data_IF_849969154537
#
_entry.id   IF_849969154537
#
_cell.length_a   1.000
_cell.length_b   1.000
_cell.length_c   1.000
_cell.angle_alpha   90.00
_cell.angle_beta   90.00
_cell.angle_gamma   90.00
#
_symmetry.space_group_name_H-M   'P 1'
#
loop_
_entity.id
_entity.type
_entity.pdbx_description
1 polymer ?
#
# COMPACT_ATOMS: atom_id res chain seq x y z
N UNK A 1 -29.00 -46.19 -29.05
CA UNK A 1 -29.69 -46.89 -29.37
C UNK A 1 -29.61 -46.52 -27.54
N UNK A 2 -30.87 -46.24 -27.21
CA UNK A 2 -32.15 -46.05 -27.02
C UNK A 2 -33.15 -44.38 -27.00
N UNK A 3 -33.33 -44.12 -27.63
CA UNK A 3 -35.25 -43.29 -27.51
C UNK A 3 -36.06 -43.52 -26.81
N UNK A 4 -36.16 -42.32 -26.01
CA UNK A 4 -37.74 -42.50 -25.29
C UNK A 4 -38.42 -40.96 -24.72
N UNK A 5 -39.29 -41.43 -25.83
CA UNK A 5 -40.09 -40.25 -26.02
C UNK A 5 -40.89 -40.06 -24.56
N UNK A 6 -41.45 -38.83 -24.50
CA UNK A 6 -42.31 -38.72 -23.25
C UNK A 6 -43.47 -37.65 -23.97
N UNK A 7 -44.40 -38.38 -24.25
CA UNK A 7 -46.05 -38.09 -24.68
C UNK A 7 -46.34 -36.68 -23.56
N UNK A 8 -46.56 -35.55 -24.05
CA UNK A 8 -47.31 -34.66 -23.68
C UNK A 8 -48.78 -34.81 -24.14
N UNK A 9 -49.43 -35.53 -22.22
CA UNK A 9 -51.01 -35.16 -22.59
C UNK A 9 -51.45 -33.98 -22.16
N UNK A 10 -51.90 -33.32 -22.90
CA UNK A 10 -53.19 -32.38 -23.21
C UNK A 10 -53.74 -32.43 -22.70
N UNK A 11 -54.73 -31.86 -21.46
CA UNK A 11 -55.65 -31.81 -20.58
C UNK A 11 -56.24 -30.60 -21.06
N UNK A 12 -57.45 -30.47 -21.42
CA UNK A 12 -58.63 -29.35 -21.45
C UNK A 12 -59.04 -28.12 -20.68
N UNK A 13 -59.11 -27.28 -20.83
CA UNK A 13 -59.60 -26.36 -20.60
C UNK A 13 -60.95 -25.92 -19.20
N UNK A 14 -59.92 -25.92 -18.30
CA UNK A 14 -60.83 -24.87 -17.46
C UNK A 14 -60.47 -23.24 -16.90
N UNK A 15 -61.75 -22.63 -17.61
CA UNK A 15 -61.34 -21.26 -17.60
C UNK A 15 -61.79 -20.55 -16.37
N UNK A 16 -60.99 -20.32 -15.60
CA UNK A 16 -60.52 -19.59 -14.01
C UNK A 16 -60.09 -18.56 -14.79
N UNK A 17 -61.67 -17.14 -14.17
CA UNK A 17 -60.83 -15.91 -14.71
C UNK A 17 -59.86 -15.63 -13.62
N UNK A 18 -58.65 -14.88 -13.93
CA UNK A 18 -57.13 -14.00 -13.58
C UNK A 18 -58.04 -13.48 -12.15
N UNK A 19 -57.43 -14.07 -11.15
CA UNK A 19 -57.92 -12.86 -10.30
C UNK A 19 -56.76 -11.66 -10.25
N UNK A 20 -57.90 -10.66 -10.11
CA UNK A 20 -57.34 -9.27 -10.03
C UNK A 20 -55.65 -9.21 -9.69
N UNK A 21 -54.87 -8.91 -10.61
CA UNK A 21 -53.68 -7.89 -10.02
C UNK A 21 -53.95 -6.99 -9.38
N UNK A 22 -53.83 -7.36 -7.76
CA UNK A 22 -53.68 -6.33 -7.17
C UNK A 22 -52.33 -5.80 -7.15
N UNK A 23 -52.74 -4.40 -7.34
CA UNK A 23 -51.17 -3.33 -7.59
C UNK A 23 -50.07 -3.77 -6.16
N UNK A 24 -49.38 -4.74 -6.42
CA UNK A 24 -48.33 -5.11 -5.23
C UNK A 24 -47.65 -3.19 -5.45
N UNK A 25 -47.58 -2.93 -3.98
CA UNK A 25 -47.29 -1.79 -4.18
C UNK A 25 -45.81 -1.55 -4.61
N UNK A 26 -45.67 -0.61 -5.27
CA UNK A 26 -44.02 -0.60 -5.64
C UNK A 26 -43.05 -0.09 -4.95
N UNK A 27 -41.97 -1.09 -5.10
CA UNK A 27 -40.62 -1.13 -4.16
C UNK A 27 -39.83 -0.23 -4.87
N UNK A 28 -38.88 0.29 -3.86
CA UNK A 28 -37.40 0.85 -4.63
C UNK A 28 -36.57 0.61 -3.87
N UNK A 29 -35.64 -0.02 -4.22
CA UNK A 29 -34.29 0.41 -3.13
C UNK A 29 -33.91 1.63 -2.58
N UNK A 30 -33.58 1.88 -1.83
CA UNK A 30 -33.11 3.13 -1.21
C UNK A 30 -32.18 3.14 -0.66
N UNK A 31 -30.55 3.89 -0.73
CA UNK A 31 -29.60 3.51 -0.16
C UNK A 31 -29.43 4.62 1.42
N UNK A 32 -29.19 3.66 2.34
CA UNK A 32 -29.14 4.49 3.46
C UNK A 32 -27.93 5.87 3.43
N UNK A 33 -27.98 7.10 3.77
CA UNK A 33 -27.26 7.65 3.85
C UNK A 33 -26.71 7.94 5.16
N UNK A 34 -27.11 8.28 6.43
CA UNK A 34 -26.82 8.34 7.89
C UNK A 34 -25.46 6.82 7.82
N UNK A 35 -24.84 6.96 8.97
CA UNK A 35 -24.09 6.13 9.32
C UNK A 35 -24.56 5.37 10.57
N UNK A 36 -24.36 4.10 10.37
CA UNK A 36 -24.94 3.16 10.56
C UNK A 36 -25.18 2.81 12.33
N UNK A 37 -24.12 3.70 13.08
CA UNK A 37 -23.17 3.94 14.00
C UNK A 37 -24.19 4.86 14.37
N UNK A 38 -25.00 5.72 13.87
CA UNK A 38 -25.78 7.32 14.22
C UNK A 38 -27.27 6.97 14.70
N UNK A 39 -27.99 6.20 15.47
CA UNK A 39 -29.22 5.81 15.19
C UNK A 39 -30.14 6.73 15.28
N UNK A 40 -29.82 8.35 15.89
CA UNK A 40 -30.95 9.70 15.74
C UNK A 40 -30.17 10.11 14.49
N UNK A 41 -29.51 10.09 13.45
CA UNK A 41 -29.56 10.19 12.05
C UNK A 41 -30.24 8.96 11.51
N UNK A 42 -30.47 8.06 11.66
CA UNK A 42 -30.96 7.22 11.09
C UNK A 42 -32.64 7.44 11.51
N UNK A 43 -33.33 7.73 12.65
CA UNK A 43 -34.42 7.42 12.73
C UNK A 43 -34.91 9.15 11.72
N UNK A 44 -34.47 10.36 12.31
CA UNK A 44 -34.49 11.32 11.33
C UNK A 44 -34.98 11.32 10.15
N UNK A 45 -33.90 10.73 9.23
CA UNK A 45 -33.84 10.76 7.59
C UNK A 45 -35.16 9.68 7.10
N UNK A 46 -35.37 8.33 8.60
CA UNK A 46 -36.46 7.60 7.95
C UNK A 46 -37.68 8.43 7.93
N UNK A 47 -37.80 9.44 8.94
CA UNK A 47 -38.85 9.96 9.47
C UNK A 47 -39.29 10.83 8.07
N UNK A 48 -37.58 11.78 7.73
CA UNK A 48 -38.08 12.58 6.65
C UNK A 48 -38.18 11.57 4.86
N UNK A 49 -37.76 10.73 4.79
CA UNK A 49 -38.38 9.48 3.70
C UNK A 49 -39.70 9.00 4.16
N UNK A 50 -40.31 8.73 5.01
CA UNK A 50 -41.92 8.40 5.09
C UNK A 50 -42.57 10.21 5.08
N UNK A 51 -41.95 11.23 5.39
CA UNK A 51 -42.91 12.53 5.14
C UNK A 51 -42.48 12.58 3.74
N UNK A 52 -41.81 12.35 2.58
CA UNK A 52 -42.17 11.93 1.23
C UNK A 52 -42.76 11.09 0.27
N UNK A 53 -43.57 10.03 1.32
CA UNK A 53 -44.09 9.13 1.07
C UNK A 53 -43.22 8.04 0.51
N UNK A 54 -42.05 7.61 1.42
CA UNK A 54 -41.11 6.49 1.13
C UNK A 54 -41.18 5.84 2.45
N UNK A 55 -41.86 4.66 2.11
CA UNK A 55 -42.02 3.93 3.72
C UNK A 55 -40.97 2.64 3.89
N UNK A 56 -40.84 2.62 4.80
CA UNK A 56 -39.25 1.22 4.61
C UNK A 56 -40.50 0.18 5.10
N UNK A 57 -39.78 -0.82 4.01
CA UNK A 57 -40.70 -1.95 4.44
C UNK A 57 -39.22 -3.21 4.96
N UNK A 58 -38.00 -3.30 4.39
CA UNK A 58 -36.71 -4.06 4.73
C UNK A 58 -36.05 -2.87 4.96
N UNK A 59 -34.93 -3.38 5.38
CA UNK A 59 -33.19 -2.67 5.22
C UNK A 59 -33.38 -2.23 3.89
N UNK A 60 -32.91 -0.99 3.32
CA UNK A 60 -32.75 -0.84 2.31
C UNK A 60 -34.58 -0.47 0.96
N UNK A 61 -35.42 -1.49 1.61
CA UNK A 61 -36.65 -1.58 0.61
C UNK A 61 -37.13 -0.50 1.10
N UNK A 62 -38.04 0.21 -0.03
CA UNK A 62 -38.87 0.80 0.82
C UNK A 62 -40.52 0.91 -0.51
N UNK A 63 -41.74 0.89 0.13
CA UNK A 63 -42.43 1.30 0.03
C UNK A 63 -42.91 2.80 -0.75
N UNK A 64 -43.59 2.78 -2.00
CA UNK A 64 -43.63 4.14 -2.40
C UNK A 64 -45.65 4.44 -2.44
N UNK A 65 -45.74 5.51 -1.15
CA UNK A 65 -47.10 5.48 -1.32
C UNK A 65 -47.53 7.10 -0.66
N UNK A 66 -48.57 7.26 0.14
CA UNK A 66 -49.03 8.34 0.52
C UNK A 66 -47.72 8.92 1.66
N UNK A 67 -47.55 10.29 1.69
CA UNK A 67 -46.78 10.31 2.83
C UNK A 67 -47.35 10.71 3.97
N UNK A 68 -46.61 10.09 4.93
CA UNK A 68 -46.85 9.55 6.33
C UNK A 68 -46.32 10.46 7.12
N UNK A 69 -47.09 11.20 8.27
CA UNK A 69 -46.17 11.93 9.44
C UNK A 69 -45.68 10.78 10.23
N UNK A 70 -44.84 10.15 10.66
CA UNK A 70 -44.53 8.61 11.27
C UNK A 70 -43.20 8.89 11.73
N UNK A 71 -42.86 8.79 13.06
CA UNK A 71 -41.25 8.37 13.49
C UNK A 71 -40.96 7.15 13.83
N UNK A 72 -39.65 6.97 13.37
CA UNK A 72 -38.91 5.60 14.03
C UNK A 72 -38.29 6.02 15.28
N UNK A 73 -38.17 4.61 15.48
CA UNK A 73 -37.55 4.66 16.46
C UNK A 73 -36.37 3.14 16.21
N UNK A 74 -35.04 3.35 16.78
CA UNK A 74 -34.01 2.51 16.87
C UNK A 74 -33.75 2.11 18.48
N UNK A 75 -33.62 0.50 18.66
CA UNK A 75 -34.11 -0.09 19.63
C UNK A 75 -32.67 -0.94 19.84
N UNK A 76 -31.46 -0.65 20.32
CA UNK A 76 -30.53 -2.25 21.02
C UNK A 76 -31.23 -3.50 19.84
N UNK A 77 -30.93 -4.72 19.33
CA UNK A 77 -31.45 -5.79 19.63
C UNK A 77 -31.12 -6.55 20.59
N UNK A 78 -32.22 -7.31 20.98
CA UNK A 78 -32.17 -7.92 22.13
C UNK A 78 -31.30 -9.51 21.77
N UNK A 79 -31.97 -10.00 21.07
CA UNK A 79 -31.39 -11.33 20.59
C UNK A 79 -30.82 -11.30 18.85
N UNK A 80 -30.47 -12.38 18.21
CA UNK A 80 -30.30 -12.47 17.08
C UNK A 80 -31.22 -12.51 15.81
N UNK A 81 -32.42 -12.56 16.32
CA UNK A 81 -33.30 -12.76 15.45
C UNK A 81 -33.99 -11.46 15.43
N UNK A 82 -35.31 -11.92 14.79
CA UNK A 82 -36.33 -10.60 15.06
C UNK A 82 -36.77 -10.65 16.47
N UNK A 83 -37.23 -9.47 16.91
CA UNK A 83 -38.22 -9.42 18.08
C UNK A 83 -39.38 -10.25 18.90
N UNK A 84 -39.20 -10.94 19.79
CA UNK A 84 -40.43 -11.84 20.26
C UNK A 84 -41.77 -11.27 20.09
N UNK A 85 -42.77 -12.01 20.30
CA UNK A 85 -43.88 -11.48 20.52
C UNK A 85 -44.63 -11.13 21.74
N UNK A 86 -43.55 -11.44 22.40
CA UNK A 86 -43.73 -10.59 24.04
C UNK A 86 -43.25 -9.07 23.90
N UNK A 87 -42.32 -9.28 23.09
CA UNK A 87 -41.57 -7.76 23.20
C UNK A 87 -41.93 -6.41 22.08
N UNK A 88 -42.59 -7.43 20.52
CA UNK A 88 -43.51 -6.59 19.76
C UNK A 88 -44.65 -6.27 19.99
N UNK A 89 -45.81 -7.35 20.80
CA UNK A 89 -47.09 -6.50 21.92
C UNK A 89 -46.71 -5.68 22.73
N UNK A 90 -45.69 -5.26 23.48
CA UNK A 90 -45.60 -4.69 25.03
C UNK A 90 -44.99 -3.07 24.32
N UNK A 91 -44.07 -3.13 22.64
CA UNK A 91 -43.91 -1.89 21.76
C UNK A 91 -45.17 -1.79 21.11
N UNK A 92 -46.23 -2.75 20.44
CA UNK A 92 -47.76 -2.16 19.98
C UNK A 92 -48.36 -1.00 21.23
N UNK A 93 -48.88 -1.53 22.31
CA UNK A 93 -49.39 -0.92 23.17
C UNK A 93 -48.52 0.42 23.72
N UNK A 94 -47.35 0.55 22.96
CA UNK A 94 -46.75 2.17 23.27
C UNK A 94 -47.05 2.77 21.87
N UNK A 95 -47.55 2.11 20.46
CA UNK A 95 -47.69 2.94 19.73
C UNK A 95 -46.63 2.19 18.78
N UNK A 96 -45.61 1.52 18.91
CA UNK A 96 -44.70 1.31 17.84
C UNK A 96 -45.07 -0.09 17.00
N UNK A 97 -44.88 -0.38 15.88
CA UNK A 97 -45.13 -1.34 15.33
C UNK A 97 -43.84 -1.81 14.28
N UNK A 98 -42.92 -2.92 14.69
CA UNK A 98 -41.63 -3.65 14.03
C UNK A 98 -41.96 -3.76 12.44
N UNK A 99 -40.44 -2.85 12.02
CA UNK A 99 -40.44 -2.75 11.10
C UNK A 99 -39.64 -3.89 10.22
N UNK A 100 -38.07 -3.61 10.92
CA UNK A 100 -37.19 -4.54 10.54
C UNK A 100 -35.68 -4.26 11.37
N UNK A 101 -34.99 -4.99 10.95
CA UNK A 101 -33.61 -4.64 11.68
C UNK A 101 -32.79 -4.24 10.92
N UNK A 102 -31.85 -3.70 11.64
CA UNK A 102 -30.68 -2.66 10.63
C UNK A 102 -29.56 -4.06 9.99
N UNK A 103 -28.99 -3.38 8.77
CA UNK A 103 -28.22 -4.58 8.33
C UNK A 103 -27.11 -4.79 9.51
N UNK A 104 -26.64 -4.83 10.32
CA UNK A 104 -25.66 -5.04 11.57
C UNK A 104 -26.07 -5.55 12.27
N UNK A 105 -27.61 -5.47 12.35
CA UNK A 105 -28.28 -6.58 13.58
C UNK A 105 -28.12 -6.23 15.05
N UNK A 106 -27.81 -4.71 15.25
CA UNK A 106 -27.34 -3.56 15.94
C UNK A 106 -28.99 -3.24 16.33
N UNK A 107 -29.64 -3.09 15.41
CA UNK A 107 -30.78 -2.51 16.13
C UNK A 107 -32.01 -2.84 15.62
N UNK A 108 -33.22 -3.21 16.18
CA UNK A 108 -34.27 -3.07 15.70
C UNK A 108 -35.19 -1.70 14.80
N UNK A 109 -35.58 -2.15 14.00
CA UNK A 109 -36.49 -0.65 13.68
C UNK A 109 -37.98 -0.46 13.76
N UNK A 110 -38.49 0.52 14.88
CA UNK A 110 -39.67 0.39 15.23
C UNK A 110 -40.50 1.86 14.36
N UNK A 111 -41.62 1.49 13.84
CA UNK A 111 -42.27 2.88 13.42
C UNK A 111 -43.67 3.37 14.21
N UNK A 112 -43.83 4.17 14.30
CA UNK A 112 -44.92 4.75 15.25
C UNK A 112 -45.43 5.99 15.01
N UNK A 113 -46.82 6.34 15.20
CA UNK A 113 -47.39 8.02 15.21
C UNK A 113 -46.36 9.17 15.65
N UNK A 114 -46.30 10.07 14.93
CA UNK A 114 -45.51 11.00 16.32
C UNK A 114 -45.96 11.26 17.33
N UNK A 115 -47.16 10.76 18.03
CA UNK A 115 -47.47 11.04 19.82
C UNK A 115 -47.16 9.50 20.10
N UNK A 116 -46.68 8.61 19.51
CA UNK A 116 -45.75 7.67 20.49
C UNK A 116 -45.22 7.75 21.34
N UNK A 117 -45.43 7.23 22.78
CA UNK A 117 -44.50 7.18 23.79
C UNK A 117 -42.64 6.47 23.57
N UNK A 118 -41.57 7.31 23.34
CA UNK A 118 -40.51 6.73 23.30
C UNK A 118 -40.08 6.08 24.24
N UNK A 119 -39.92 4.69 24.57
CA UNK A 119 -39.34 3.53 25.49
C UNK A 119 -38.06 4.49 26.24
N UNK A 120 -37.75 4.36 27.72
CA UNK A 120 -36.85 4.65 28.05
C UNK A 120 -35.99 3.82 27.99
N UNK A 121 -34.52 3.76 27.79
CA UNK A 121 -33.66 2.95 27.57
C UNK A 121 -33.31 2.14 28.59
N UNK A 122 -33.53 0.57 28.85
CA UNK A 122 -33.66 0.04 30.45
C UNK A 122 -32.57 -1.57 29.46
N UNK A 123 -30.92 -1.48 30.43
CA UNK A 123 -30.01 -2.51 30.48
C UNK A 123 -29.52 -2.97 29.03
N UNK A 124 -29.06 -1.51 28.36
CA UNK A 124 -28.68 -2.02 26.94
C UNK A 124 -27.35 -2.82 26.78
N UNK A 125 -26.19 -2.44 27.99
CA UNK A 125 -25.33 -3.83 27.79
C UNK A 125 -25.26 -4.93 27.92
N UNK A 126 -26.53 -5.53 27.90
CA UNK A 126 -27.10 -6.83 27.86
C UNK A 126 -27.35 -7.39 26.26
N UNK A 127 -27.73 -6.15 25.99
CA UNK A 127 -28.50 -6.58 24.34
C UNK A 127 -27.90 -7.83 23.74
N UNK A 128 -28.14 -8.00 22.37
CA UNK A 128 -27.32 -8.81 21.68
C UNK A 128 -26.68 -7.77 20.64
N UNK A 129 -27.56 -6.52 20.13
CA UNK A 129 -26.79 -5.17 20.09
C UNK A 129 -25.36 -4.56 20.41
N UNK A 130 -25.52 -4.61 21.60
CA UNK A 130 -24.17 -4.12 22.14
C UNK A 130 -23.07 -5.18 22.37
N UNK A 131 -23.61 -6.59 22.76
CA UNK A 131 -22.14 -7.14 22.32
C UNK A 131 -21.49 -7.65 20.99
N UNK A 132 -23.00 -7.31 19.81
CA UNK A 132 -22.42 -7.38 18.14
C UNK A 132 -21.45 -6.00 18.00
N UNK A 133 -21.60 -4.70 18.43
CA UNK A 133 -20.64 -3.37 18.30
C UNK A 133 -19.27 -3.86 19.05
N UNK A 134 -19.64 -4.43 20.25
CA UNK A 134 -17.87 -4.56 20.98
C UNK A 134 -17.33 -5.64 19.90
N UNK A 135 -17.88 -6.82 19.60
CA UNK A 135 -17.71 -7.34 18.61
C UNK A 135 -16.79 -6.49 17.19
N UNK A 136 -17.82 -5.91 16.71
CA UNK A 136 -17.48 -5.49 15.54
C UNK A 136 -16.22 -3.99 16.05
N UNK A 137 -16.23 -3.69 17.14
CA UNK A 137 -15.14 -2.36 17.27
C UNK A 137 -13.57 -3.17 17.53
N UNK A 138 -13.83 -4.04 18.50
CA UNK A 138 -12.29 -5.35 18.58
C UNK A 138 -11.94 -5.76 16.43
N UNK A 139 -13.00 -6.35 16.00
CA UNK A 139 -11.99 -6.54 14.86
C UNK A 139 -11.90 -5.30 13.68
N UNK A 140 -12.32 -3.72 14.03
CA UNK A 140 -12.17 -2.85 13.27
C UNK A 140 -10.36 -2.59 13.87
N UNK A 141 -9.97 -2.75 14.83
CA UNK A 141 -8.72 -2.86 15.31
C UNK A 141 -7.73 -3.62 14.40
N UNK A 142 -8.21 -4.85 13.98
CA UNK A 142 -7.26 -6.78 13.41
C UNK A 142 -6.97 -5.76 12.10
N UNK A 143 -7.79 -5.38 10.95
CA UNK A 143 -7.20 -4.58 9.64
C UNK A 143 -5.92 -3.84 10.10
N UNK A 144 -6.17 -2.14 10.23
CA UNK A 144 -5.00 -1.40 10.61
C UNK A 144 -3.72 -1.87 11.50
N UNK A 145 -3.91 -2.99 12.64
CA UNK A 145 -2.70 -3.59 13.10
C UNK A 145 -2.17 -4.16 12.06
N UNK A 146 -2.99 -5.30 11.32
CA UNK A 146 -2.11 -5.87 9.93
C UNK A 146 -1.55 -4.66 8.88
N UNK A 147 -2.13 -4.40 8.65
CA UNK A 147 -1.42 -3.04 8.10
C UNK A 147 -0.20 -2.38 8.30
N UNK A 148 -0.50 -2.12 9.57
CA UNK A 148 0.88 -1.41 10.36
C UNK A 148 2.09 -2.47 10.51
N UNK A 149 2.15 -3.87 11.03
CA UNK A 149 2.80 -4.96 10.54
C UNK A 149 3.20 -5.33 9.50
N UNK A 150 2.80 -5.05 8.40
CA UNK A 150 2.81 -5.40 6.76
C UNK A 150 4.03 -4.36 6.69
N UNK A 151 3.59 -2.90 6.82
CA UNK A 151 4.56 -2.09 6.42
C UNK A 151 5.87 -2.10 6.92
N UNK A 152 6.03 -1.74 8.59
CA UNK A 152 7.04 -2.78 9.36
C UNK A 152 8.12 -3.79 8.88
N UNK A 153 7.02 -4.64 8.38
CA UNK A 153 7.53 -6.03 7.91
C UNK A 153 8.47 -5.50 6.65
N UNK A 154 7.68 -5.14 5.51
CA UNK A 154 8.18 -4.26 4.19
C UNK A 154 9.69 -3.12 4.45
N UNK A 155 9.56 -2.34 5.59
CA UNK A 155 10.85 -1.78 6.04
C UNK A 155 11.80 -2.45 5.86
N UNK A 156 11.48 -3.41 7.47
CA UNK A 156 12.67 -3.94 8.10
C UNK A 156 12.96 -5.36 6.46
N UNK A 157 12.40 -5.57 5.79
CA UNK A 157 12.45 -6.68 4.81
C UNK A 157 13.36 -5.85 3.68
N UNK A 158 13.40 -4.19 3.54
CA UNK A 158 13.98 -3.69 2.41
C UNK A 158 15.38 -3.60 3.42
N UNK A 159 15.76 -3.06 4.33
CA UNK A 159 16.72 -2.66 4.76
C UNK A 159 17.67 -3.95 5.43
N UNK A 160 16.90 -5.28 5.46
CA UNK A 160 17.56 -6.23 5.61
C UNK A 160 17.91 -8.06 4.79
N UNK A 161 17.44 -7.44 3.48
CA UNK A 161 17.67 -8.00 2.43
C UNK A 161 18.34 -7.07 1.58
N UNK A 162 18.67 -5.81 1.56
CA UNK A 162 19.57 -5.50 0.70
C UNK A 162 20.71 -4.68 1.60
N UNK A 163 21.66 -6.05 0.79
CA UNK A 163 22.88 -5.53 1.36
C UNK A 163 23.50 -4.11 1.39
N UNK A 164 23.09 -3.11 0.45
CA UNK A 164 23.49 -2.03 0.56
C UNK A 164 22.13 -0.95 0.22
N UNK A 165 21.56 -0.81 1.71
CA UNK A 165 20.43 -0.23 2.14
C UNK A 165 20.08 1.42 1.64
N UNK A 166 21.58 2.33 2.02
CA UNK A 166 22.02 3.21 1.35
C UNK A 166 22.09 3.92 -0.48
N UNK A 167 22.79 3.22 -0.45
CA UNK A 167 23.66 3.08 -2.07
C UNK A 167 21.70 2.75 -2.89
N UNK A 168 21.31 1.97 -2.30
CA UNK A 168 20.32 1.08 -2.85
C UNK A 168 18.73 2.60 -2.77
N UNK A 169 18.74 3.00 -1.96
CA UNK A 169 18.25 4.50 -1.41
C UNK A 169 18.44 5.13 -3.01
N UNK A 170 19.53 5.83 -2.59
CA UNK A 170 20.39 6.72 -3.55
C UNK A 170 19.45 6.31 -5.07
N UNK A 171 19.62 5.34 -5.61
CA UNK A 171 19.75 4.53 -7.34
C UNK A 171 18.32 3.97 -7.33
N UNK A 172 17.74 4.87 -6.55
CA UNK A 172 16.34 4.39 -6.75
C UNK A 172 15.43 5.26 -7.60
N UNK A 173 14.73 4.67 -8.57
CA UNK A 173 14.02 5.44 -9.74
C UNK A 173 12.98 6.04 -9.36
N UNK A 174 12.73 7.34 -10.20
CA UNK A 174 11.46 8.10 -9.62
C UNK A 174 9.74 7.29 -10.04
N UNK A 175 10.12 6.52 -10.41
CA UNK A 175 8.82 5.18 -10.66
C UNK A 175 9.19 4.55 -9.23
N UNK A 176 9.99 4.07 -8.31
CA UNK A 176 10.42 3.20 -7.41
C UNK A 176 9.33 4.20 -6.41
N UNK A 177 9.90 5.68 -6.39
CA UNK A 177 9.96 6.29 -5.24
C UNK A 177 8.48 6.51 -4.96
N UNK A 178 8.19 6.74 -6.33
CA UNK A 178 6.25 7.34 -6.40
C UNK A 178 5.47 5.92 -5.43
N UNK A 179 6.07 4.88 -5.97
CA UNK A 179 5.10 3.55 -5.50
C UNK A 179 5.46 3.34 -4.25
N UNK A 180 6.96 3.64 -3.68
CA UNK A 180 6.99 3.65 -2.34
C UNK A 180 6.17 4.61 -1.38
N UNK A 181 5.96 5.70 -1.97
CA UNK A 181 5.47 7.02 -1.07
C UNK A 181 3.96 6.76 -0.91
N UNK A 182 3.32 6.38 -2.52
CA UNK A 182 1.87 5.55 -2.61
C UNK A 182 1.52 4.39 -2.02
N UNK A 183 2.30 3.50 -1.63
CA UNK A 183 2.08 2.61 -0.66
C UNK A 183 2.05 3.12 0.89
N UNK A 184 3.26 3.55 1.03
CA UNK A 184 2.83 4.56 2.71
C UNK A 184 1.59 5.17 2.51
N UNK A 185 1.31 6.27 1.63
CA UNK A 185 -0.14 7.26 1.62
C UNK A 185 -1.32 6.12 1.55
N UNK A 186 -1.66 5.15 0.90
CA UNK A 186 -2.40 4.41 0.55
C UNK A 186 -2.68 4.04 2.65
N UNK A 187 -2.23 3.24 2.90
CA UNK A 187 -1.96 3.01 4.15
C UNK A 187 -2.49 3.54 5.03
N UNK A 188 -2.00 5.09 5.55
CA UNK A 188 -1.83 5.89 6.44
C UNK A 188 -3.61 6.09 6.20
N UNK A 189 -4.05 6.79 4.71
CA UNK A 189 -5.64 7.19 4.36
C UNK A 189 -6.26 5.76 4.94
N UNK A 190 -5.97 4.84 4.44
CA UNK A 190 -6.70 4.06 4.92
C UNK A 190 -6.61 4.06 6.86
N UNK A 191 -5.99 3.52 7.28
CA UNK A 191 -5.94 3.71 8.93
C UNK A 191 -6.73 5.03 9.22
N UNK A 192 -7.01 6.28 8.40
CA UNK A 192 -7.27 7.18 8.57
C UNK A 192 -8.64 7.23 8.49
N UNK A 193 -9.29 6.32 7.66
CA UNK A 193 -11.07 6.62 7.01
C UNK A 193 -11.44 5.35 7.85
N UNK A 194 -10.80 4.74 8.58
CA UNK A 194 -11.18 3.62 9.79
C UNK A 194 -11.26 4.12 10.80
N UNK A 195 -10.68 5.13 11.27
CA UNK A 195 -10.29 5.72 12.42
C UNK A 195 -11.72 6.21 12.50
N UNK A 196 -12.80 6.67 11.76
CA UNK A 196 -13.79 7.46 12.19
C UNK A 196 -14.93 6.74 12.25
N UNK A 197 -14.96 5.90 11.53
CA UNK A 197 -15.86 4.50 11.96
C UNK A 197 -15.84 4.01 13.30
N UNK A 198 -14.63 4.02 13.68
CA UNK A 198 -14.57 3.39 15.09
C UNK A 198 -14.69 4.18 15.80
N UNK A 199 -14.29 5.31 15.95
CA UNK A 199 -14.57 6.47 16.73
C UNK A 199 -16.62 6.66 16.92
N UNK A 200 -17.59 6.60 16.10
CA UNK A 200 -18.35 6.69 15.88
C UNK A 200 -19.18 5.30 16.32
N UNK A 201 -18.20 3.57 16.70
CA UNK A 201 -18.96 2.84 17.23
C UNK A 201 -18.47 3.18 18.48
N UNK A 202 -17.47 3.68 18.90
CA UNK A 202 -16.57 4.29 20.34
C UNK A 202 -18.12 5.00 21.04
N UNK A 203 -18.28 5.97 20.26
CA UNK A 203 -19.42 7.24 20.92
C UNK A 203 -20.64 6.22 21.29
N UNK A 204 -20.73 5.93 20.05
CA UNK A 204 -22.59 4.91 20.16
C UNK A 204 -22.58 4.07 21.55
N UNK A 205 -20.92 3.53 21.65
CA UNK A 205 -20.83 2.06 22.49
C UNK A 205 -20.81 2.68 24.29
N UNK A 206 -20.25 4.62 24.30
CA UNK A 206 -20.38 4.94 25.56
C UNK A 206 -21.78 5.38 25.97
N UNK A 207 -22.66 5.76 24.96
CA UNK A 207 -23.67 6.21 25.14
C UNK A 207 -24.75 4.66 25.62
N UNK A 208 -24.46 3.76 24.91
CA UNK A 208 -25.30 2.48 24.86
C UNK A 208 -24.90 1.68 26.61
N UNK A 209 -23.62 2.48 27.44
CA UNK A 209 -23.33 2.24 28.25
C UNK A 209 -23.84 2.68 29.08
N UNK A 210 -24.29 3.99 29.11
CA UNK A 210 -24.35 4.94 29.93
C UNK A 210 -26.30 5.05 29.47
N UNK A 211 -26.57 4.08 29.15
CA UNK A 211 -28.11 3.78 28.70
C UNK A 211 -28.92 5.45 27.96
N UNK A 212 -27.53 6.18 27.37
CA UNK A 212 -28.25 7.34 27.17
C UNK A 212 -28.45 7.67 25.36
N UNK A 213 -29.10 8.41 25.13
CA UNK A 213 -29.70 8.35 23.77
C UNK A 213 -28.71 9.48 23.13
N UNK A 214 -27.85 8.87 22.05
CA UNK A 214 -26.56 9.31 20.91
C UNK A 214 -27.25 10.88 21.13
N UNK A 215 -26.72 11.62 21.01
CA UNK A 215 -26.83 13.06 19.76
C UNK A 215 -26.16 12.39 18.37
N UNK A 216 -26.84 13.14 17.80
CA UNK A 216 -26.74 13.16 16.09
C UNK A 216 -25.04 13.51 15.79
N UNK A 217 -24.42 12.75 15.37
CA UNK A 217 -23.48 12.70 14.87
C UNK A 217 -23.46 13.75 13.66
N UNK A 218 -22.20 14.32 13.33
CA UNK A 218 -21.87 15.48 12.19
C UNK A 218 -21.53 14.44 11.18
N UNK A 219 -22.24 15.09 10.07
CA UNK A 219 -22.32 14.21 8.90
C UNK A 219 -21.26 14.48 7.43
N UNK A 220 -20.36 13.47 7.85
CA UNK A 220 -18.98 13.42 7.79
C UNK A 220 -18.70 13.30 6.06
N UNK A 221 -18.43 14.80 5.24
CA UNK A 221 -18.73 14.74 3.53
C UNK A 221 -17.13 14.19 3.05
N UNK A 222 -16.06 13.84 4.11
CA UNK A 222 -14.92 13.23 3.92
C UNK A 222 -14.60 12.09 3.63
N UNK A 223 -15.64 11.02 4.30
CA UNK A 223 -15.30 10.07 4.22
C UNK A 223 -15.45 9.65 2.67
N UNK A 224 -16.13 9.64 1.60
CA UNK A 224 -16.23 9.12 0.57
C UNK A 224 -15.07 9.77 -0.12
N UNK A 225 -14.59 11.20 -0.02
CA UNK A 225 -13.46 11.21 -0.53
C UNK A 225 -12.16 10.60 -0.36
N UNK A 226 -12.00 9.91 1.03
CA UNK A 226 -11.04 9.31 1.51
C UNK A 226 -10.97 8.00 0.89
N UNK A 227 -12.18 7.41 0.93
CA UNK A 227 -11.98 5.92 0.33
C UNK A 227 -11.75 5.81 -1.00
N UNK A 228 -12.19 7.09 -1.78
CA UNK A 228 -11.41 7.23 -3.39
C UNK A 228 -10.61 7.57 -3.60
N UNK A 229 -9.62 8.59 -2.35
CA UNK A 229 -8.47 8.87 -2.15
C UNK A 229 -7.67 7.35 -2.13
N UNK A 230 -7.67 6.18 -1.46
CA UNK A 230 -7.56 5.27 -0.92
C UNK A 230 -7.23 4.05 -2.29
N UNK A 231 -8.36 4.38 -2.38
CA UNK A 231 -8.42 3.51 -4.12
C UNK A 231 -7.78 3.59 -5.52
N UNK A 232 -7.89 5.07 -5.55
CA UNK A 232 -6.74 5.90 -6.10
C UNK A 232 -5.45 5.49 -6.15
N UNK A 233 -4.64 5.77 -4.99
CA UNK A 233 -3.44 5.50 -4.51
C UNK A 233 -2.64 3.99 -4.44
N UNK A 234 -4.25 2.68 -3.98
CA UNK A 234 -3.64 1.69 -4.85
C UNK A 234 -3.95 1.24 -5.96
N UNK A 235 -4.90 1.42 -6.80
CA UNK A 235 -4.65 1.47 -8.48
C UNK A 235 -3.61 2.00 -8.91
N UNK A 236 -3.10 3.20 -8.52
CA UNK A 236 -1.81 3.87 -8.88
C UNK A 236 -0.21 3.08 -8.47
N UNK A 237 -0.61 2.57 -6.97
CA UNK A 237 0.74 1.41 -7.14
C UNK A 237 0.70 0.24 -7.45
N UNK A 238 -0.44 -0.34 -8.01
CA UNK A 238 -0.54 -1.64 -8.91
C UNK A 238 -0.21 -1.32 -10.29
N UNK A 239 -0.78 -0.34 -11.00
CA UNK A 239 -0.22 0.28 -12.21
C UNK A 239 1.13 0.51 -12.75
N UNK A 240 2.31 1.07 -11.40
CA UNK A 240 3.57 1.44 -11.49
C UNK A 240 4.39 0.10 -11.13
N UNK A 241 4.09 -0.87 -10.40
CA UNK A 241 4.56 -2.28 -10.44
C UNK A 241 4.35 -3.19 -11.75
N UNK A 242 3.00 -2.63 -12.28
CA UNK A 242 3.32 -3.63 -13.80
C UNK A 242 3.74 -2.52 -14.83
N UNK A 243 4.32 -1.24 -14.52
CA UNK A 243 4.81 -0.77 -15.28
C UNK A 243 6.58 -1.42 -15.28
N UNK A 244 6.98 -0.83 -14.35
CA UNK A 244 8.08 -1.47 -13.92
C UNK A 244 8.73 -3.11 -14.40
N UNK A 245 7.72 -4.03 -14.63
CA UNK A 245 8.09 -5.03 -15.09
C UNK A 245 8.37 -5.45 -16.34
N UNK A 246 7.66 -4.37 -17.18
CA UNK A 246 8.03 -4.16 -18.81
C UNK A 246 9.22 -3.08 -18.97
N UNK A 247 10.06 -2.28 -18.25
CA UNK A 247 10.76 -1.96 -17.99
C UNK A 247 12.41 -1.73 -17.49
N UNK A 248 12.63 -3.01 -17.90
CA UNK A 248 14.36 -3.15 -17.51
C UNK A 248 15.16 -2.44 -18.73
N UNK A 249 15.22 -1.33 -18.11
CA UNK A 249 16.30 -0.21 -18.50
C UNK A 249 17.75 -0.91 -18.47
N UNK A 250 18.18 -1.79 -19.31
CA UNK A 250 19.64 -1.65 -19.65
C UNK A 250 20.14 -0.35 -19.78
N UNK A 251 21.48 -0.24 -19.12
CA UNK A 251 22.15 0.84 -19.87
C UNK A 251 22.65 0.76 -21.07
N UNK A 252 22.58 1.94 -21.59
CA UNK A 252 23.44 2.44 -22.81
C UNK A 252 24.21 1.30 -22.85
N UNK A 253 24.84 0.90 -24.15
CA UNK A 253 26.36 0.36 -24.85
C UNK A 253 26.64 1.60 -25.85
N UNK A 254 28.40 1.47 -25.36
CA UNK A 254 28.60 2.42 -26.04
C UNK A 254 30.30 1.44 -26.44
N UNK A 255 30.72 2.03 -27.74
CA UNK A 255 32.23 1.72 -28.25
C UNK A 255 33.36 2.53 -27.26
N UNK A 256 32.50 3.50 -26.99
CA UNK A 256 33.57 4.38 -26.01
C UNK A 256 33.20 5.14 -25.17
N UNK A 257 34.16 5.15 -23.70
CA UNK A 257 33.11 5.82 -22.63
C UNK A 257 32.76 7.51 -22.72
N UNK A 258 31.28 7.60 -22.64
CA UNK A 258 30.92 8.88 -23.20
C UNK A 258 31.38 9.73 -21.85
N UNK A 259 31.74 9.18 -20.91
CA UNK A 259 32.46 10.16 -19.40
C UNK A 259 33.67 9.42 -19.05
N UNK A 260 34.14 10.14 -18.07
CA UNK A 260 35.68 10.19 -17.78
C UNK A 260 35.90 8.60 -17.06
N UNK A 261 36.78 7.64 -17.96
CA UNK A 261 36.77 6.67 -16.81
C UNK A 261 38.15 5.98 -17.27
N UNK A 262 38.86 4.81 -16.28
CA UNK A 262 40.07 4.80 -16.10
C UNK A 262 39.86 3.12 -16.80
N UNK A 263 39.48 2.25 -18.18
CA UNK A 263 39.72 1.38 -18.67
C UNK A 263 40.72 0.21 -17.85
N UNK A 264 40.49 -1.06 -18.54
CA UNK A 264 41.35 -2.45 -17.66
C UNK A 264 42.95 -1.71 -18.20
N UNK A 265 42.88 -1.60 -19.99
CA UNK A 265 44.23 -1.25 -20.73
C UNK A 265 45.31 -0.12 -19.87
N UNK A 266 44.34 0.90 -19.35
CA UNK A 266 44.93 1.78 -18.24
C UNK A 266 46.21 0.98 -17.32
N UNK A 267 45.23 0.45 -16.95
CA UNK A 267 45.45 -0.42 -16.02
C UNK A 267 46.60 -1.96 -16.21
N UNK A 268 47.18 -1.67 -17.28
CA UNK A 268 48.24 -3.18 -17.58
C UNK A 268 47.31 -4.09 -18.09
N UNK A 269 45.84 -4.11 -17.88
CA UNK A 269 45.07 -5.43 -18.40
C UNK A 269 44.98 -5.73 -19.65
N UNK A 270 44.56 -6.66 -20.44
CA UNK A 270 43.45 -6.58 -21.65
C UNK A 270 42.07 -6.04 -21.95
N UNK A 271 41.87 -5.58 -22.93
CA UNK A 271 40.37 -5.15 -22.72
C UNK A 271 39.51 -6.39 -23.10
N UNK A 272 38.71 -6.16 -22.40
CA UNK A 272 37.91 -7.11 -22.20
C UNK A 272 36.68 -7.18 -23.18
N UNK A 273 36.40 -6.04 -23.66
CA UNK A 273 35.36 -6.01 -24.68
C UNK A 273 34.96 -4.70 -25.58
N UNK A 274 34.70 -4.97 -27.02
CA UNK A 274 34.55 -3.56 -27.77
C UNK A 274 33.95 -2.57 -27.14
N UNK A 275 33.20 -2.61 -26.38
CA UNK A 275 31.76 -1.86 -25.26
C UNK A 275 31.65 -1.76 -23.83
N UNK A 276 31.38 -0.31 -23.61
CA UNK A 276 31.11 0.15 -22.25
C UNK A 276 29.68 -0.11 -21.83
N UNK A 277 28.83 -0.39 -21.31
CA UNK A 277 27.58 -0.11 -20.27
C UNK A 277 28.18 0.69 -19.50
N UNK A 278 27.02 1.84 -19.93
CA UNK A 278 27.01 3.26 -18.97
C UNK A 278 25.43 3.42 -18.43
N UNK A 279 25.76 3.82 -17.12
CA UNK A 279 24.50 4.47 -16.64
C UNK A 279 24.48 5.89 -16.24
N UNK A 280 23.71 6.56 -16.54
CA UNK A 280 23.07 7.79 -16.03
C UNK A 280 22.37 8.17 -15.38
N UNK A 281 21.92 8.20 -14.25
CA UNK A 281 20.79 8.47 -13.25
C UNK A 281 20.32 9.47 -12.78
N UNK A 282 19.53 10.31 -12.87
CA UNK A 282 18.94 11.50 -11.74
C UNK A 282 18.26 10.71 -11.39
N UNK A 283 18.26 10.29 -10.16
CA UNK A 283 17.26 10.16 -9.10
C UNK A 283 16.74 11.58 -7.99
N UNK A 284 15.46 11.08 -7.51
CA UNK A 284 15.31 12.00 -6.60
C UNK A 284 15.95 12.47 -5.30
N UNK A 285 16.76 11.23 -4.78
CA UNK A 285 17.40 11.13 -3.54
C UNK A 285 18.27 11.25 -3.53
N UNK A 286 19.28 10.45 -4.92
CA UNK A 286 20.40 10.02 -5.19
C UNK A 286 21.50 11.12 -5.54
N UNK A 287 20.15 12.67 -6.24
CA UNK A 287 21.13 13.77 -7.37
C UNK A 287 21.02 12.95 -8.29
N UNK A 288 23.03 13.42 -8.71
CA UNK A 288 23.67 12.55 -10.30
C UNK A 288 24.19 10.85 -9.26
N UNK A 289 24.13 10.04 -10.00
CA UNK A 289 24.64 8.62 -9.79
C UNK A 289 25.28 8.14 -11.58
N UNK A 290 26.48 8.26 -11.51
CA UNK A 290 27.20 7.66 -12.56
C UNK A 290 27.82 6.03 -12.51
N UNK A 291 27.64 5.73 -13.24
CA UNK A 291 28.26 4.09 -13.61
C UNK A 291 28.44 4.04 -15.36
N UNK A 292 29.85 3.44 -15.10
CA UNK A 292 30.65 3.04 -15.75
C UNK A 292 31.12 1.81 -16.13
N UNK A 293 31.23 1.19 -16.98
CA UNK A 293 31.59 -0.34 -16.95
C UNK A 293 31.99 -1.03 -17.38
N UNK A 294 33.23 -1.91 -17.93
CA UNK A 294 33.96 -2.12 -19.07
C UNK A 294 33.55 -3.97 -18.69
N UNK A 295 33.01 -4.58 -19.50
CA UNK A 295 32.40 -6.37 -19.09
C UNK A 295 33.68 -6.89 -19.77
N UNK A 296 34.18 -8.46 -19.25
CA UNK A 296 35.31 -9.04 -19.69
C UNK A 296 34.51 -9.98 -20.38
N UNK A 297 35.62 -9.78 -21.85
CA UNK A 297 35.75 -10.94 -22.62
C UNK A 297 35.17 -11.84 -22.45
N UNK A 298 33.74 -12.31 -22.33
CA UNK A 298 32.87 -13.42 -22.32
C UNK A 298 32.70 -14.73 -23.07
N UNK A 299 33.40 -15.01 -23.94
CA UNK A 299 33.36 -16.31 -24.90
C UNK A 299 32.20 -17.61 -23.96
N UNK A 300 31.07 -16.98 -23.29
CA UNK A 300 30.20 -18.09 -22.35
C UNK A 300 28.95 -17.14 -22.19
N UNK A 301 27.58 -17.39 -22.77
CA UNK A 301 26.76 -17.20 -21.98
C UNK A 301 25.96 -16.63 -20.38
N UNK A 302 26.78 -17.85 -19.89
CA UNK A 302 26.20 -18.14 -18.32
C UNK A 302 27.26 -17.29 -17.36
N UNK A 303 27.74 -15.94 -17.83
CA UNK A 303 28.04 -15.23 -16.75
C UNK A 303 27.50 -13.68 -16.67
N UNK A 304 26.60 -14.11 -15.67
CA UNK A 304 25.97 -12.71 -15.19
C UNK A 304 26.70 -11.90 -14.91
N UNK A 305 26.60 -10.22 -15.56
CA UNK A 305 27.64 -9.21 -16.21
C UNK A 305 28.38 -9.17 -14.89
N UNK A 306 30.10 -9.62 -14.66
CA UNK A 306 31.25 -9.12 -14.47
C UNK A 306 31.82 -8.55 -14.74
N UNK A 307 31.48 -7.11 -14.80
CA UNK A 307 32.32 -5.77 -14.65
C UNK A 307 34.36 -6.20 -14.67
N UNK A 308 34.74 -6.67 -15.65
CA UNK A 308 36.43 -6.18 -15.11
C UNK A 308 36.74 -5.23 -14.46
N UNK A 309 36.04 -4.52 -14.33
CA UNK A 309 36.71 -2.70 -14.32
C UNK A 309 35.29 -1.95 -13.99
N UNK A 310 35.10 -1.08 -12.66
CA UNK A 310 33.70 -0.46 -13.04
C UNK A 310 34.03 0.65 -11.70
N UNK A 311 33.37 1.75 -12.57
CA UNK A 311 33.50 3.26 -11.84
C UNK A 311 31.87 3.49 -11.63
N UNK A 312 31.91 3.86 -10.20
CA UNK A 312 30.48 4.49 -10.19
C UNK A 312 30.37 5.98 -9.47
N UNK A 313 30.09 6.73 -9.21
CA UNK A 313 29.58 8.07 -8.68
C UNK A 313 28.79 8.33 -8.22
N UNK A 314 28.86 9.34 -6.60
CA UNK A 314 27.65 9.64 -6.34
C UNK A 314 27.69 11.05 -6.44
N UNK A 315 26.78 11.70 -6.49
CA UNK A 315 26.16 13.04 -5.66
C UNK A 315 25.18 12.86 -5.12
N UNK A 316 24.80 12.68 -4.33
CA UNK A 316 23.81 12.77 -3.28
C UNK A 316 23.25 13.97 -3.25
N UNK A 317 21.51 14.65 -3.25
CA UNK A 317 21.28 15.66 -2.94
C UNK A 317 21.31 16.17 -1.39
N UNK A 318 21.49 15.00 -0.67
CA UNK A 318 21.69 15.16 0.50
C UNK A 318 22.93 14.99 0.88
N UNK A 319 24.29 15.60 1.43
CA UNK A 319 25.58 15.47 1.33
C UNK A 319 25.72 14.96 2.15
N UNK A 320 24.59 14.64 3.66
CA UNK A 320 25.06 13.95 4.80
C UNK A 320 24.90 12.88 4.60
N UNK A 321 24.27 11.99 3.35
CA UNK A 321 24.47 11.06 3.19
C UNK A 321 25.55 10.01 2.32
N UNK A 322 26.46 10.77 1.97
CA UNK A 322 27.96 10.27 1.45
C UNK A 322 28.96 9.44 2.72
N UNK A 323 29.16 10.22 3.76
CA UNK A 323 29.27 9.47 4.57
C UNK A 323 29.17 7.76 4.99
N UNK A 324 27.64 8.00 5.30
CA UNK A 324 26.57 6.42 5.25
C UNK A 324 27.44 5.72 4.20
N UNK A 325 27.17 6.09 2.86
CA UNK A 325 27.38 5.57 1.70
C UNK A 325 28.83 4.79 1.46
N UNK A 326 29.77 6.26 1.83
CA UNK A 326 31.27 5.62 1.89
C UNK A 326 31.41 4.03 2.61
N UNK A 327 31.13 4.30 4.08
CA UNK A 327 31.18 3.49 4.98
C UNK A 327 30.42 2.02 4.58
N UNK A 328 28.62 2.27 4.37
CA UNK A 328 28.79 0.93 3.67
C UNK A 328 29.33 -0.24 2.10
N UNK A 329 29.46 0.80 1.48
CA UNK A 329 30.63 0.49 0.48
C UNK A 329 31.90 0.04 0.84
N UNK A 330 32.56 0.47 1.78
CA UNK A 330 33.38 0.16 2.37
C UNK A 330 33.34 -1.43 2.96
N UNK A 331 32.44 -1.49 4.12
CA UNK A 331 32.16 -2.72 4.71
C UNK A 331 31.51 -3.94 3.67
N UNK A 332 31.05 -3.66 3.05
CA UNK A 332 30.54 -4.63 1.87
C UNK A 332 31.22 -5.11 0.80
N UNK A 333 32.04 -4.16 0.45
CA UNK A 333 32.79 -4.66 -0.71
C UNK A 333 34.41 -4.94 -0.57
N UNK A 334 34.98 -4.28 0.85
CA UNK A 334 36.54 -4.47 0.99
C UNK A 334 36.64 -5.24 2.36
N UNK A 335 35.43 -5.79 2.94
CA UNK A 335 35.91 -6.76 3.93
C UNK A 335 36.69 -6.37 5.14
N UNK A 336 37.91 -6.81 5.57
CA UNK A 336 38.55 -6.57 6.78
C UNK A 336 39.91 -6.01 6.46
N UNK A 337 40.40 -6.14 4.90
CA UNK A 337 41.93 -6.08 4.71
C UNK A 337 42.16 -4.41 4.13
N UNK A 338 40.84 -3.49 4.51
CA UNK A 338 40.89 -2.28 4.37
C UNK A 338 41.90 -1.51 4.84
N UNK A 339 42.40 -0.81 4.29
CA UNK A 339 43.45 0.34 3.95
C UNK A 339 42.95 1.84 3.96
N UNK A 340 43.29 2.36 4.83
CA UNK A 340 43.11 3.81 5.14
C UNK A 340 44.03 4.68 4.13
N UNK A 341 43.57 5.77 3.02
CA UNK A 341 44.80 6.32 2.27
C UNK A 341 44.73 7.62 2.87
N UNK A 342 45.74 8.45 3.04
CA UNK A 342 45.70 10.19 2.58
C UNK A 342 46.19 10.07 1.19
N UNK A 343 44.63 10.91 0.79
CA UNK A 343 45.10 11.69 -0.46
C UNK A 343 44.65 13.05 -0.04
N UNK A 344 45.47 13.83 -0.62
CA UNK A 344 45.29 15.81 -0.49
C UNK A 344 43.66 15.85 -1.22
N UNK A 345 43.04 16.21 -0.61
CA UNK A 345 41.83 17.12 -1.09
C UNK A 345 40.55 16.03 -0.95
N UNK A 346 40.59 14.97 -0.55
CA UNK A 346 39.61 13.98 0.02
C UNK A 346 40.12 14.28 1.19
N UNK A 347 38.25 14.16 1.85
CA UNK A 347 38.30 13.88 3.38
C UNK A 347 38.25 12.09 3.66
N UNK A 348 37.63 11.33 3.07
CA UNK A 348 38.46 9.74 2.90
C UNK A 348 38.49 8.93 1.59
N UNK A 349 39.72 8.01 2.18
CA UNK A 349 40.11 7.40 1.35
C UNK A 349 39.95 5.87 1.22
N UNK A 350 39.83 5.19 0.75
CA UNK A 350 39.35 3.55 1.28
C UNK A 350 40.20 2.75 -0.11
N UNK A 351 41.23 1.57 0.57
CA UNK A 351 41.77 0.68 -0.69
C UNK A 351 41.98 -0.80 -0.26
N UNK A 352 41.10 -1.77 -1.02
CA UNK A 352 41.75 -3.13 -0.76
C UNK A 352 41.94 -3.66 -1.85
N UNK A 353 42.75 -4.88 -1.36
CA UNK A 353 43.02 -5.65 -2.25
C UNK A 353 42.90 -7.14 -2.06
N UNK A 354 42.23 -8.20 -2.58
CA UNK A 354 41.93 -9.54 -2.59
C UNK A 354 42.60 -10.55 -3.84
N UNK A 355 43.04 -11.51 -3.40
CA UNK A 355 43.65 -12.54 -3.80
C UNK A 355 42.57 -13.54 -4.07
N UNK A 356 42.11 -13.68 -4.92
CA UNK A 356 40.84 -14.58 -5.07
C UNK A 356 41.90 -15.86 -5.67
N UNK A 357 41.87 -17.28 -5.40
CA UNK A 357 42.20 -18.51 -6.16
C UNK A 357 41.26 -18.74 -7.26
N UNK A 358 41.93 -18.55 -8.60
CA UNK A 358 40.88 -18.87 -9.62
C UNK A 358 40.35 -20.81 -9.84
N UNK A 359 39.63 -20.54 -9.61
CA UNK A 359 38.47 -22.05 -9.11
C UNK A 359 38.28 -22.58 -10.68
N UNK A 360 38.02 -21.83 -11.34
CA UNK A 360 37.35 -22.09 -13.23
C UNK A 360 38.71 -22.47 -13.78
N UNK A 361 39.82 -22.09 -14.13
CA UNK A 361 40.81 -22.16 -14.53
C UNK A 361 42.01 -22.44 -13.77
N UNK A 362 42.13 -23.83 -13.50
CA UNK A 362 43.70 -24.11 -11.90
C UNK A 362 45.08 -24.01 -12.75
N UNK A 363 44.91 -23.98 -13.78
CA UNK A 363 46.21 -23.49 -14.76
C UNK A 363 46.43 -21.67 -14.80
N UNK A 364 45.78 -21.11 -14.67
CA UNK A 364 45.33 -19.31 -14.52
C UNK A 364 46.30 -18.97 -13.30
N UNK A 365 46.64 -18.04 -13.27
CA UNK A 365 46.56 -17.23 -12.19
C UNK A 365 45.68 -16.69 -11.14
N UNK A 366 45.67 -16.98 -10.19
CA UNK A 366 45.01 -16.00 -9.71
C UNK A 366 44.09 -14.53 -9.50
N UNK A 367 43.13 -14.61 -9.60
CA UNK A 367 42.15 -12.97 -9.55
C UNK A 367 42.78 -12.21 -8.63
N UNK A 368 43.16 -11.37 -9.18
CA UNK A 368 43.39 -9.89 -8.06
C UNK A 368 42.53 -8.93 -8.39
N UNK A 369 41.58 -8.80 -7.54
CA UNK A 369 40.04 -7.71 -6.83
C UNK A 369 41.22 -6.38 -5.98
N UNK A 370 40.72 -5.31 -6.78
CA UNK A 370 41.14 -3.93 -6.25
C UNK A 370 39.85 -3.01 -6.11
N UNK A 371 39.81 -2.33 -4.88
CA UNK A 371 39.04 -1.71 -4.67
C UNK A 371 39.35 -0.46 -4.10
N UNK A 372 38.98 0.63 -4.61
CA UNK A 372 39.07 2.13 -4.33
C UNK A 372 37.62 3.03 -4.04
N UNK A 373 38.18 3.52 -2.73
CA UNK A 373 36.34 4.53 -2.44
C UNK A 373 37.50 5.88 -2.37
N UNK A 374 37.25 6.89 -3.27
CA UNK A 374 37.00 8.37 -2.39
C UNK A 374 36.00 8.75 -2.27
N UNK A 375 36.01 9.56 -1.06
CA UNK A 375 35.08 11.00 -0.43
C UNK A 375 35.35 12.03 -0.17
N UNK A 376 34.89 13.25 -1.08
CA UNK A 376 34.86 14.76 -0.93
C UNK A 376 33.43 15.38 -0.92
N UNK A 377 33.63 15.73 0.83
CA UNK A 377 31.97 16.86 1.19
C UNK A 377 31.06 15.51 1.15
N UNK A 378 30.38 16.33 0.16
CA UNK A 378 29.19 15.01 -0.55
C UNK A 378 28.82 14.08 -1.54
N UNK A 379 30.18 14.23 -2.05
CA UNK A 379 30.16 13.46 -3.31
C UNK A 379 31.28 11.95 -3.21
N UNK A 380 31.07 10.76 -3.77
CA UNK A 380 31.54 9.67 -3.60
C UNK A 380 31.89 9.03 -4.99
N UNK A 381 32.83 8.49 -5.04
CA UNK A 381 33.63 7.44 -6.02
C UNK A 381 33.60 6.15 -5.77
N UNK A 382 33.24 5.24 -5.95
CA UNK A 382 33.67 3.94 -6.35
C UNK A 382 34.64 3.23 -7.03
N UNK A 383 34.99 2.29 -7.18
CA UNK A 383 35.49 2.25 -7.89
C UNK A 383 36.23 0.35 -7.90
N UNK A 384 36.07 -0.19 -8.87
CA UNK A 384 36.70 -2.00 -8.64
C UNK A 384 37.14 -2.14 -9.88
N UNK A 385 38.57 -3.10 -10.04
CA UNK A 385 38.93 -3.75 -11.12
C UNK A 385 39.83 -5.26 -10.78
N UNK A 386 39.90 -6.25 -11.95
CA UNK A 386 40.58 -7.20 -11.78
C UNK A 386 41.44 -6.77 -12.27
N UNK A 387 41.64 -5.80 -13.25
CA UNK A 387 43.32 -5.50 -13.35
C UNK A 387 44.81 -5.76 -13.16
N UNK A 388 45.67 -5.81 -13.35
CA UNK A 388 47.44 -6.41 -12.84
C UNK A 388 48.00 -5.30 -11.97
N UNK A 389 47.89 -3.68 -12.54
CA UNK A 389 48.21 -2.93 -11.87
C UNK A 389 47.76 -2.25 -11.11
N UNK A 390 48.32 -1.99 -9.82
CA UNK A 390 48.16 -1.07 -8.55
C UNK A 390 47.45 0.60 -8.83
N UNK A 391 45.83 0.23 -8.21
CA UNK A 391 45.68 0.96 -8.21
C UNK A 391 45.75 2.63 -7.67
N UNK A 392 46.97 1.77 -6.17
CA UNK A 392 47.78 3.18 -6.03
C UNK A 392 48.82 3.51 -6.94
N UNK A 393 49.13 3.25 -8.05
CA UNK A 393 50.44 3.48 -8.71
C UNK A 393 49.52 4.99 -9.62
N UNK A 394 47.80 4.90 -9.64
CA UNK A 394 46.96 5.82 -10.42
C UNK A 394 46.34 6.89 -9.95
N UNK A 395 46.20 7.08 -8.66
CA UNK A 395 45.71 7.73 -7.37
C UNK A 395 45.33 9.49 -7.83
N UNK A 396 46.47 9.81 -9.02
CA UNK A 396 46.38 11.47 -9.50
C UNK A 396 45.30 11.42 -10.76
N UNK A 397 45.02 10.02 -11.23
CA UNK A 397 44.12 9.83 -12.48
C UNK A 397 42.72 9.85 -11.86
N UNK A 398 42.56 9.03 -10.84
CA UNK A 398 41.43 9.13 -10.08
C UNK A 398 41.03 10.20 -9.37
N UNK A 399 41.73 11.18 -8.79
CA UNK A 399 41.47 12.57 -8.43
C UNK A 399 41.35 13.59 -9.78
N UNK A 400 41.82 13.35 -10.83
CA UNK A 400 41.51 14.31 -12.26
C UNK A 400 39.84 13.93 -12.34
N UNK A 401 39.55 12.47 -12.38
CA UNK A 401 38.42 12.05 -12.77
C UNK A 401 37.44 12.10 -11.74
N UNK A 402 37.60 12.15 -10.37
CA UNK A 402 36.41 12.81 -9.15
C UNK A 402 36.09 14.40 -9.42
N UNK A 403 37.14 14.99 -10.16
CA UNK A 403 37.12 16.51 -10.52
C UNK A 403 36.15 16.62 -11.33
N UNK A 404 36.23 15.85 -12.51
CA UNK A 404 35.44 15.95 -13.52
C UNK A 404 33.54 15.60 -13.41
N UNK A 405 33.49 14.22 -12.79
CA UNK A 405 32.33 13.76 -12.02
C UNK A 405 31.66 15.05 -11.22
N UNK A 406 32.73 15.68 -10.90
CA UNK A 406 31.84 16.98 -9.44
C UNK A 406 31.37 18.00 -10.56
N UNK A 407 32.14 18.24 -11.59
CA UNK A 407 32.19 19.37 -12.92
C UNK A 407 30.54 18.91 -13.41
N UNK A 408 30.15 17.36 -13.51
CA UNK A 408 28.83 17.07 -14.42
C UNK A 408 27.55 17.31 -13.52
N UNK A 409 27.92 17.12 -12.23
CA UNK A 409 27.35 16.36 -10.93
C UNK A 409 26.48 17.67 -10.95
#
# INVERSE_FOLDING_TARGET
MDENLRETTELPGSGGTAPNEENEPETKSIRFVPSAYDPRGIEQWLSERAAEGKLLLRYDDFVIGEPRDCRYHLEPAADDDDPDESLREKRARLGWEYVCRTKDGIFYIWRGEKTAHVPTPKDCTDSYGYRRLCKKLRRSYFLPMFFLVVDIWLVYFLFSVLSLPVMSFLTMEKSEVIQFVSIILGSILGILSEAKERNEMWTLKRAMEACERVEKMPRNRWAKANRALTIIAGVLALTLIFWRVNDTAYGDSYDEPPLPYIGTEMLGGERGSDWYGVRDLSTPLGGHVYSVGETPYAGTIDTWMQYSTELDFYAPRISALAVPLTHELRDYFMGSDVQTLFIDGFDEAYYAEFIKPNTRLPNEPDEVHQFLILRRGGEVLYFRTEAPDSLREHLDEFADIFDQYSELA
#
